data_IF_420538634897
#
_entry.id   IF_420538634897
#
_cell.length_a   1.000
_cell.length_b   1.000
_cell.length_c   1.000
_cell.angle_alpha   90.00
_cell.angle_beta   90.00
_cell.angle_gamma   90.00
#
_symmetry.space_group_name_H-M   'P 1'
#
loop_
_entity.id
_entity.type
_entity.pdbx_description
1 polymer ?
#
# COMPACT_ATOMS: atom_id res chain seq x y z
N UNK A 1 4.04 -26.59 -7.19
CA UNK A 1 5.13 -25.03 -7.10
C UNK A 1 6.36 -25.43 -7.61
N UNK A 2 7.20 -24.65 -8.08
CA UNK A 2 8.85 -25.01 -8.94
C UNK A 2 9.22 -24.56 -8.20
N UNK A 3 10.71 -24.31 -7.48
CA UNK A 3 11.24 -22.98 -6.51
C UNK A 3 12.78 -23.65 -7.31
N UNK A 4 13.45 -22.60 -7.52
CA UNK A 4 15.02 -22.35 -7.31
C UNK A 4 16.23 -22.68 -5.86
N UNK A 5 15.39 -23.03 -4.88
CA UNK A 5 15.74 -23.24 -3.54
C UNK A 5 15.76 -24.52 -3.82
N UNK A 6 17.45 -25.30 -3.27
CA UNK A 6 17.65 -27.02 -3.39
C UNK A 6 18.01 -27.25 -1.87
N UNK A 7 18.25 -26.15 -1.51
CA UNK A 7 18.79 -27.00 0.05
C UNK A 7 16.94 -27.41 0.85
N UNK A 8 17.39 -28.55 1.28
CA UNK A 8 15.59 -29.37 1.79
C UNK A 8 15.73 -28.85 3.69
N UNK A 9 17.13 -28.74 4.15
CA UNK A 9 17.28 -28.08 5.21
C UNK A 9 16.92 -27.02 5.84
N UNK A 10 17.43 -26.53 4.37
CA UNK A 10 17.14 -24.81 5.02
C UNK A 10 15.85 -24.06 4.04
N UNK A 11 15.07 -24.89 3.46
CA UNK A 11 13.90 -24.25 3.01
C UNK A 11 13.21 -25.48 2.95
N UNK A 12 12.09 -26.12 3.71
CA UNK A 12 11.27 -27.16 4.01
C UNK A 12 9.86 -26.88 2.78
N UNK A 13 9.57 -28.05 2.44
CA UNK A 13 8.26 -28.30 1.02
C UNK A 13 7.25 -27.19 2.20
N UNK A 14 7.10 -27.75 3.40
CA UNK A 14 5.55 -26.78 4.01
C UNK A 14 5.77 -25.37 4.10
N UNK A 15 7.23 -24.99 4.41
CA UNK A 15 6.91 -23.61 5.34
C UNK A 15 7.10 -22.99 3.63
N UNK A 16 7.78 -23.62 2.17
CA UNK A 16 7.48 -23.06 0.93
C UNK A 16 6.26 -23.07 0.49
N UNK A 17 5.38 -24.00 0.74
CA UNK A 17 4.12 -23.67 0.31
C UNK A 17 3.23 -22.77 0.95
N UNK A 18 3.38 -22.84 2.35
CA UNK A 18 2.75 -21.64 3.39
C UNK A 18 3.26 -20.62 2.98
N UNK A 19 4.03 -20.05 2.47
CA UNK A 19 4.74 -19.12 2.21
C UNK A 19 4.40 -18.59 0.53
N UNK A 20 4.26 -19.79 -0.04
CA UNK A 20 3.65 -19.53 -1.74
C UNK A 20 2.46 -19.07 -1.55
N UNK A 21 1.72 -19.45 -0.54
CA UNK A 21 0.12 -19.49 -0.23
C UNK A 21 0.21 -17.36 0.09
N UNK A 22 1.26 -17.32 0.51
CA UNK A 22 0.88 -15.99 1.11
C UNK A 22 1.48 -15.15 -0.29
N UNK A 23 1.38 -15.59 -1.32
CA UNK A 23 1.85 -15.14 -2.59
C UNK A 23 0.12 -14.46 -3.35
N UNK A 24 -1.22 -14.85 -2.07
CA UNK A 24 -2.12 -14.44 -2.77
C UNK A 24 -2.70 -12.65 -2.37
N UNK A 25 -1.39 -12.42 -1.64
CA UNK A 25 -1.22 -10.94 -0.73
C UNK A 25 -1.24 -10.14 -2.51
N UNK A 26 -0.65 -10.41 -3.38
CA UNK A 26 -0.24 -9.55 -4.30
C UNK A 26 -1.76 -9.25 -5.36
N UNK A 27 -2.77 -10.21 -4.94
CA UNK A 27 -3.76 -9.95 -6.00
C UNK A 27 -4.83 -8.93 -5.08
N UNK A 28 -4.56 -9.16 -3.32
CA UNK A 28 -5.26 -7.76 -2.77
C UNK A 28 -4.38 -6.85 -2.89
N UNK A 29 -3.15 -6.57 -3.02
CA UNK A 29 -2.30 -5.05 -3.84
C UNK A 29 -2.79 -4.65 -5.19
N UNK A 30 -3.43 -5.28 -5.96
CA UNK A 30 -3.50 -5.36 -7.35
C UNK A 30 -5.31 -4.90 -7.04
N UNK A 31 -6.31 -5.00 -6.36
CA UNK A 31 -7.21 -4.74 -5.93
C UNK A 31 -7.34 -3.35 -5.49
N UNK A 32 -6.69 -3.56 -4.25
CA UNK A 32 -6.16 -2.19 -3.61
C UNK A 32 -6.64 -0.93 -4.52
N UNK A 33 -4.64 -1.19 -5.36
CA UNK A 33 -4.90 -0.07 -6.52
C UNK A 33 -6.26 0.11 -7.39
N UNK A 34 -6.64 -1.41 -8.44
CA UNK A 34 -7.22 -0.59 -9.18
C UNK A 34 -8.73 -0.15 -9.12
N UNK A 35 -9.29 -0.56 -7.58
CA UNK A 35 -10.61 -0.69 -7.28
C UNK A 35 -10.83 0.40 -6.01
N UNK A 36 -10.01 0.24 -4.90
CA UNK A 36 -10.11 0.96 -3.43
C UNK A 36 -9.49 2.26 -3.50
N UNK A 37 -8.01 2.59 -4.23
CA UNK A 37 -7.55 3.41 -4.08
C UNK A 37 -8.61 4.86 -4.78
N UNK A 38 -8.70 4.53 -5.84
CA UNK A 38 -9.81 5.95 -6.62
C UNK A 38 -11.18 5.23 -6.65
N UNK A 39 -11.50 4.26 -5.60
CA UNK A 39 -12.99 3.94 -5.36
C UNK A 39 -13.63 3.54 -6.47
N UNK A 40 -12.97 2.85 -7.95
CA UNK A 40 -13.72 2.38 -9.10
C UNK A 40 -14.32 3.84 -9.83
N UNK A 41 -13.70 4.70 -9.38
CA UNK A 41 -14.68 5.95 -10.11
C UNK A 41 -13.72 6.97 -10.95
N UNK A 42 -12.55 7.03 -10.83
CA UNK A 42 -11.68 7.65 -11.38
C UNK A 42 -10.70 6.80 -13.01
N UNK A 43 -11.44 7.21 -14.25
CA UNK A 43 -10.60 6.51 -15.08
C UNK A 43 -9.06 7.08 -15.68
N UNK A 44 -8.08 6.82 -16.35
CA UNK A 44 -6.65 7.57 -16.39
C UNK A 44 -7.28 8.54 -17.97
N UNK A 45 -6.97 10.19 -17.32
CA UNK A 45 -7.63 11.16 -17.99
C UNK A 45 -6.54 11.68 -19.21
N UNK A 46 -5.48 11.83 -19.24
CA UNK A 46 -4.69 12.03 -20.36
C UNK A 46 -4.85 10.84 -21.96
N UNK A 47 -4.96 11.70 -22.78
CA UNK A 47 -5.15 10.78 -23.93
C UNK A 47 -3.87 10.58 -24.93
N UNK A 48 -3.09 10.92 -24.32
CA UNK A 48 -1.39 10.89 -24.42
C UNK A 48 -0.86 9.41 -23.90
N UNK A 49 -0.29 8.73 -25.10
CA UNK A 49 0.40 7.40 -24.31
C UNK A 49 1.08 7.96 -22.89
N UNK A 50 2.45 8.34 -23.19
CA UNK A 50 3.32 8.73 -22.34
C UNK A 50 2.92 9.09 -20.87
N UNK A 51 1.72 10.29 -20.82
CA UNK A 51 1.45 10.61 -19.87
C UNK A 51 0.10 10.12 -19.21
N UNK A 52 -0.23 9.01 -20.08
CA UNK A 52 -0.93 8.05 -19.15
C UNK A 52 -0.24 7.00 -18.47
N UNK A 53 1.02 6.94 -18.73
CA UNK A 53 2.33 6.09 -17.62
C UNK A 53 2.32 6.55 -16.64
N UNK A 54 2.51 8.06 -16.88
CA UNK A 54 2.55 8.77 -15.55
C UNK A 54 1.88 9.43 -14.95
N UNK A 55 0.48 9.01 -15.38
CA UNK A 55 -0.63 9.01 -14.65
C UNK A 55 -0.90 7.58 -13.41
N UNK A 56 -0.14 6.56 -14.08
CA UNK A 56 -0.53 4.99 -13.23
C UNK A 56 0.60 5.69 -12.49
N UNK A 57 1.70 6.18 -13.25
CA UNK A 57 2.88 6.21 -11.68
C UNK A 57 2.31 7.11 -10.82
N UNK A 58 1.30 8.27 -10.57
CA UNK A 58 0.86 9.14 -9.77
C UNK A 58 0.19 7.84 -8.85
N UNK A 59 -0.78 7.44 -9.48
CA UNK A 59 -1.49 6.17 -8.86
C UNK A 59 -0.60 5.22 -7.61
N UNK A 60 0.36 4.90 -8.34
CA UNK A 60 1.27 3.85 -7.49
C UNK A 60 2.25 4.26 -6.41
N UNK A 61 2.32 5.67 -6.55
CA UNK A 61 3.16 6.65 -5.41
C UNK A 61 1.75 6.77 -4.36
N UNK A 62 0.74 7.20 -5.17
CA UNK A 62 -0.53 6.91 -4.02
C UNK A 62 -0.65 6.03 -3.14
N UNK A 63 -0.91 5.01 -3.79
CA UNK A 63 -0.97 3.43 -2.93
C UNK A 63 -0.08 2.93 -1.87
N UNK A 64 1.58 3.74 -2.36
CA UNK A 64 2.70 3.50 -1.88
C UNK A 64 2.25 3.99 -0.50
N UNK A 65 2.07 5.52 -0.80
CA UNK A 65 2.38 6.35 0.61
C UNK A 65 1.35 5.57 1.78
N UNK A 66 -0.13 5.25 1.46
CA UNK A 66 -0.77 4.94 2.19
C UNK A 66 -0.74 3.92 2.85
N UNK A 67 0.40 2.48 2.33
CA UNK A 67 1.03 1.54 2.83
C UNK A 67 1.73 2.12 3.76
N UNK A 68 2.81 3.13 3.54
CA UNK A 68 3.69 2.98 3.96
C UNK A 68 3.25 3.37 5.61
N UNK A 69 2.08 4.56 5.87
CA UNK A 69 1.44 4.91 6.79
C UNK A 69 1.22 3.80 7.86
N UNK A 70 0.46 2.61 6.73
CA UNK A 70 -0.41 1.97 7.44
C UNK A 70 0.52 0.60 7.86
N UNK A 71 2.07 0.97 7.72
CA UNK A 71 3.11 0.12 8.35
C UNK A 71 3.38 0.85 9.48
N UNK A 72 3.94 2.36 9.54
CA UNK A 72 4.52 2.80 10.70
C UNK A 72 3.03 2.63 11.52
N UNK A 73 2.08 3.04 11.48
CA UNK A 73 0.80 2.77 12.15
C UNK A 73 0.98 1.37 13.30
N UNK A 74 1.22 0.12 12.06
CA UNK A 74 0.81 -1.13 12.35
C UNK A 74 2.57 -1.30 13.43
N UNK A 75 3.46 -0.58 13.00
CA UNK A 75 4.86 -0.94 13.87
C UNK A 75 5.03 -0.17 15.30
N UNK A 76 4.18 1.34 15.19
CA UNK A 76 4.00 1.79 16.62
C UNK A 76 3.40 0.82 17.36
N UNK A 77 1.94 0.55 16.67
CA UNK A 77 0.98 -0.17 17.50
C UNK A 77 1.44 -1.60 18.02
N UNK A 78 3.05 -1.93 17.72
CA UNK A 78 3.25 -3.89 17.75
C UNK A 78 2.34 -4.65 17.15
N UNK A 79 2.04 -4.27 15.68
CA UNK A 79 1.22 -5.15 14.90
C UNK A 79 1.82 -5.92 13.94
N UNK A 80 0.80 -6.53 13.21
CA UNK A 80 1.48 -7.09 11.64
C UNK A 80 0.64 -6.00 10.85
N UNK A 81 1.41 -5.26 9.99
CA UNK A 81 0.49 -4.42 9.21
C UNK A 81 -0.44 -5.09 8.27
N UNK A 82 -0.44 -6.16 7.78
CA UNK A 82 -1.00 -7.01 6.83
C UNK A 82 -2.52 -7.01 7.74
N UNK A 83 -2.84 -6.70 9.06
CA UNK A 83 -3.99 -6.68 10.17
C UNK A 83 -4.49 -5.49 9.98
N UNK A 84 -4.28 -4.04 9.13
CA UNK A 84 -4.81 -3.03 8.60
C UNK A 84 -5.23 -3.15 7.68
N UNK A 85 -6.50 -2.44 7.75
CA UNK A 85 -7.56 -2.90 6.58
C UNK A 85 -7.54 -1.29 5.38
N UNK A 86 -6.86 -1.32 4.19
CA UNK A 86 -5.97 -0.12 3.09
C UNK A 86 -7.43 0.29 3.11
N UNK A 87 -8.86 0.22 3.24
CA UNK A 87 -9.92 0.70 2.49
C UNK A 87 -10.51 1.78 4.15
N UNK A 88 -10.09 0.66 4.92
CA UNK A 88 -10.38 1.55 6.43
C UNK A 88 -9.29 3.25 6.81
N UNK A 89 -7.94 2.43 6.22
CA UNK A 89 -7.10 3.71 6.34
C UNK A 89 -7.64 4.52 5.16
N UNK A 90 -8.18 4.42 3.89
CA UNK A 90 -8.12 5.44 3.51
C UNK A 90 -9.72 5.81 3.95
N UNK A 91 -10.64 5.58 4.87
CA UNK A 91 -11.84 5.99 5.12
C UNK A 91 -11.49 7.23 6.25
N UNK A 92 -10.16 6.86 6.83
CA UNK A 92 -9.42 8.10 7.94
C UNK A 92 -8.88 8.83 7.44
N UNK A 93 -7.82 8.70 6.40
CA UNK A 93 -7.03 9.79 5.97
C UNK A 93 -8.18 10.65 5.10
N UNK A 94 -9.36 10.28 4.50
CA UNK A 94 -10.45 11.16 3.96
C UNK A 94 -10.87 11.97 5.30
N UNK A 95 -11.17 11.48 6.55
CA UNK A 95 -11.74 12.21 7.59
C UNK A 95 -10.42 13.26 7.86
N UNK A 96 -9.68 12.84 8.40
CA UNK A 96 -8.41 13.77 8.84
C UNK A 96 -7.89 14.78 7.55
N UNK A 97 -8.73 14.82 6.29
CA UNK A 97 -8.18 15.58 5.27
C UNK A 97 -8.57 17.53 5.73
N UNK A 98 -9.75 17.55 6.35
CA UNK A 98 -10.40 18.80 6.63
C UNK A 98 -9.41 19.25 8.38
N UNK A 99 -8.73 18.52 9.07
CA UNK A 99 -8.07 19.13 10.12
C UNK A 99 -6.47 19.53 9.38
N UNK A 100 -5.96 18.12 8.19
CA UNK A 100 -4.59 18.77 7.66
C UNK A 100 -4.31 19.81 7.10
N UNK A 101 -6.01 20.30 6.34
CA UNK A 101 -6.23 21.90 5.36
C UNK A 101 -5.78 23.09 6.39
N UNK A 102 -6.32 22.49 8.17
CA UNK A 102 -5.93 23.79 9.01
C UNK A 102 -5.24 23.74 9.88
N UNK A 103 -3.83 23.11 9.80
CA UNK A 103 -2.74 22.75 9.84
C UNK A 103 -1.76 23.79 9.11
N UNK A 104 -1.26 24.77 10.46
CA UNK A 104 0.06 25.37 9.91
C UNK A 104 1.28 24.83 9.27
N UNK A 105 2.08 25.41 8.33
CA UNK A 105 3.40 24.25 8.13
C UNK A 105 4.09 24.16 9.28
N UNK A 106 4.12 24.70 10.18
CA UNK A 106 4.83 24.44 11.21
C UNK A 106 4.70 23.15 12.16
N UNK A 107 3.05 23.05 11.99
CA UNK A 107 2.63 21.68 12.52
C UNK A 107 2.61 20.45 12.03
N UNK A 108 3.14 20.66 10.57
CA UNK A 108 3.17 19.09 10.13
C UNK A 108 4.31 18.35 10.52
N UNK A 109 3.75 17.04 11.23
CA UNK A 109 4.80 16.17 11.52
C UNK A 109 5.95 15.85 10.39
N UNK A 110 5.58 16.20 9.12
CA UNK A 110 6.89 15.43 8.07
C UNK A 110 8.01 16.66 7.59
N UNK A 111 7.93 17.44 8.48
CA UNK A 111 8.51 18.98 8.69
C UNK A 111 9.46 18.90 9.88
N UNK A 112 9.28 18.09 11.16
CA UNK A 112 10.24 17.86 11.93
C UNK A 112 11.48 17.26 12.20
N UNK A 113 12.58 18.25 11.31
CA UNK A 113 13.52 18.38 11.06
C UNK A 113 14.63 16.89 11.79
N UNK A 114 14.91 16.04 11.03
CA UNK A 114 16.30 15.37 11.84
C UNK A 114 17.16 16.32 12.49
#
# INVERSE_FOLDING_TARGET
MITSLLDIKKFPAEQLASEYHQRWEVENTIDELKVHLLSRKTHVRSQKPREVVQEVYGWLLGHWAVRVLMFQAATSAGIAPLRLSFTGTLRVIRRARTQFQRLHPEEFPLFSTG
#
